data_IF_587436769637
#
_entry.id   IF_587436769637
#
_cell.length_a   1.000
_cell.length_b   1.000
_cell.length_c   1.000
_cell.angle_alpha   90.00
_cell.angle_beta   90.00
_cell.angle_gamma   90.00
#
_symmetry.space_group_name_H-M   'P 1'
#
loop_
_entity.id
_entity.type
_entity.pdbx_description
1 polymer ?
#
# COMPACT_ATOMS: atom_id res chain seq x y z
N UNK A 1 -38.72 -40.15 14.62
CA UNK A 1 -38.03 -39.23 15.50
C UNK A 1 -36.70 -38.80 14.90
N UNK A 2 -36.89 -37.29 14.90
CA UNK A 2 -34.96 -36.88 14.36
C UNK A 2 -33.99 -37.12 15.70
N UNK A 3 -33.11 -37.85 16.39
CA UNK A 3 -32.56 -37.70 17.03
C UNK A 3 -32.12 -36.46 17.04
N UNK A 4 -32.21 -35.80 18.68
CA UNK A 4 -31.63 -34.46 18.87
C UNK A 4 -30.11 -34.29 19.03
N UNK A 5 -29.66 -35.08 19.40
CA UNK A 5 -27.74 -35.57 19.34
C UNK A 5 -27.77 -35.37 17.96
N UNK A 6 -28.11 -35.26 16.86
CA UNK A 6 -27.17 -35.86 15.57
C UNK A 6 -27.53 -34.35 14.36
N UNK A 7 -28.47 -33.51 15.64
CA UNK A 7 -28.72 -32.11 15.34
C UNK A 7 -28.05 -30.88 16.12
N UNK A 8 -27.46 -31.12 17.30
CA UNK A 8 -26.89 -31.31 18.08
C UNK A 8 -25.27 -31.17 17.51
N UNK A 9 -24.91 -32.20 17.10
CA UNK A 9 -23.96 -32.01 16.36
C UNK A 9 -23.41 -31.18 15.02
N UNK A 10 -24.28 -31.57 14.39
CA UNK A 10 -24.38 -30.72 12.80
C UNK A 10 -24.35 -29.36 13.14
N UNK A 11 -24.64 -28.76 14.10
CA UNK A 11 -25.13 -27.53 14.78
C UNK A 11 -23.64 -26.78 15.07
N UNK A 12 -23.36 -28.08 15.52
CA UNK A 12 -21.84 -27.77 16.12
C UNK A 12 -21.01 -27.44 15.08
N UNK A 13 -20.46 -28.49 14.54
CA UNK A 13 -19.47 -28.89 12.75
C UNK A 13 -19.60 -27.35 12.46
N UNK A 14 -21.14 -27.24 11.76
CA UNK A 14 -21.33 -25.84 11.20
C UNK A 14 -20.52 -24.47 11.89
N UNK A 15 -20.54 -24.17 13.04
CA UNK A 15 -20.84 -23.33 13.70
C UNK A 15 -18.73 -23.05 14.05
N UNK A 16 -18.22 -24.44 14.36
CA UNK A 16 -16.63 -24.70 13.98
C UNK A 16 -16.07 -24.03 12.84
N UNK A 17 -16.93 -24.64 11.52
CA UNK A 17 -16.70 -24.30 10.18
C UNK A 17 -17.09 -22.84 9.58
N UNK A 18 -17.25 -21.99 10.31
CA UNK A 18 -17.98 -21.02 10.33
C UNK A 18 -16.86 -19.98 10.88
N UNK A 19 -16.46 -20.62 12.46
CA UNK A 19 -15.45 -19.91 13.02
C UNK A 19 -13.83 -20.09 12.60
N UNK A 20 -14.17 -21.47 11.53
CA UNK A 20 -12.29 -21.42 10.65
C UNK A 20 -12.47 -20.53 9.33
N UNK A 21 -13.80 -20.34 8.97
CA UNK A 21 -13.52 -19.38 7.45
C UNK A 21 -13.41 -17.96 8.22
N UNK A 22 -14.05 -17.57 8.77
CA UNK A 22 -13.69 -16.25 9.58
C UNK A 22 -12.23 -15.91 9.66
N UNK A 23 -11.78 -16.83 10.37
CA UNK A 23 -9.92 -16.96 11.02
C UNK A 23 -9.16 -17.11 9.41
N UNK A 24 -9.63 -17.62 8.69
CA UNK A 24 -8.96 -17.42 7.33
C UNK A 24 -9.12 -16.63 6.44
N UNK A 25 -10.19 -15.65 6.57
CA UNK A 25 -10.64 -14.35 6.41
C UNK A 25 -9.47 -13.27 6.47
N UNK A 26 -9.66 -13.52 7.85
CA UNK A 26 -8.33 -12.45 9.06
C UNK A 26 -7.33 -12.94 8.37
N UNK A 27 -6.71 -13.87 8.24
CA UNK A 27 -5.40 -14.47 7.85
C UNK A 27 -5.08 -14.34 6.88
N UNK A 28 -5.80 -13.67 5.79
CA UNK A 28 -5.26 -13.58 4.37
C UNK A 28 -5.52 -12.29 3.93
N UNK A 29 -6.81 -11.39 5.00
CA UNK A 29 -6.53 -10.08 5.08
C UNK A 29 -5.11 -9.38 5.59
N UNK A 30 -4.54 -10.30 6.62
CA UNK A 30 -3.45 -9.70 7.61
C UNK A 30 -2.29 -10.17 6.33
N UNK A 31 -2.15 -10.94 5.44
CA UNK A 31 -1.45 -11.21 4.43
C UNK A 31 -1.51 -9.94 3.23
N UNK A 32 -2.54 -9.93 2.61
CA UNK A 32 -2.56 -8.59 2.10
C UNK A 32 -2.23 -7.45 2.17
N UNK A 33 -2.64 -6.97 3.40
CA UNK A 33 -2.03 -5.50 4.45
C UNK A 33 -0.57 -5.80 4.72
N UNK A 34 -0.01 -6.52 4.91
CA UNK A 34 1.71 -6.52 4.60
C UNK A 34 2.29 -6.98 3.67
N UNK A 35 1.69 -7.41 2.86
CA UNK A 35 2.70 -7.69 1.58
C UNK A 35 2.38 -6.14 0.78
N UNK A 36 1.15 -5.78 0.47
CA UNK A 36 0.92 -4.17 0.31
C UNK A 36 2.30 -2.70 0.92
N UNK A 37 2.39 -3.11 2.19
CA UNK A 37 3.34 -2.08 3.14
C UNK A 37 4.51 -2.78 2.39
N UNK A 38 4.93 -4.40 2.66
CA UNK A 38 6.69 -4.14 2.07
C UNK A 38 6.69 -3.89 0.40
N UNK A 39 5.55 -4.55 -0.70
CA UNK A 39 5.80 -3.91 -1.99
C UNK A 39 5.99 -2.65 -2.46
N UNK A 40 5.65 -1.78 -1.25
CA UNK A 40 4.96 -0.71 -1.82
C UNK A 40 6.29 0.19 -1.01
N UNK A 41 6.38 -0.19 0.18
CA UNK A 41 7.19 1.22 1.13
C UNK A 41 8.36 0.21 2.28
N UNK A 42 8.06 -0.63 2.65
CA UNK A 42 8.95 -1.72 3.54
C UNK A 42 9.83 -2.37 3.20
N UNK A 43 9.89 -3.17 1.81
CA UNK A 43 11.17 -3.82 1.63
C UNK A 43 12.58 -3.84 2.10
N UNK A 44 13.03 -2.88 1.40
CA UNK A 44 14.47 -2.50 1.86
C UNK A 44 14.58 -1.81 3.75
N UNK A 45 14.03 -1.46 4.26
CA UNK A 45 13.90 -1.58 5.95
C UNK A 45 13.78 -2.67 6.59
N UNK A 46 13.25 -3.43 5.92
CA UNK A 46 13.11 -5.00 6.47
C UNK A 46 13.82 -5.89 5.66
N UNK A 47 14.88 -5.50 5.22
CA UNK A 47 16.58 -6.24 4.57
C UNK A 47 16.27 -7.02 3.51
N UNK A 48 14.94 -6.65 2.50
CA UNK A 48 15.13 -6.83 1.36
C UNK A 48 15.92 -6.13 0.36
N UNK A 49 16.67 -6.87 -0.72
CA UNK A 49 17.43 -6.01 -1.52
C UNK A 49 16.30 -5.88 -2.87
N UNK A 50 16.06 -4.41 -3.35
CA UNK A 50 15.18 -3.99 -3.83
C UNK A 50 15.46 -3.51 -4.94
N UNK A 51 15.31 -4.22 -6.36
CA UNK A 51 15.80 -3.71 -7.87
C UNK A 51 14.68 -3.13 -8.75
N UNK A 52 14.82 -1.59 -8.84
CA UNK A 52 13.45 -0.95 -9.87
C UNK A 52 12.03 -1.83 -9.09
N UNK A 53 11.74 -1.65 -7.91
CA UNK A 53 10.71 -2.40 -6.95
C UNK A 53 10.22 -3.77 -7.17
N UNK A 54 11.11 -4.65 -8.23
CA UNK A 54 11.44 -6.01 -7.79
C UNK A 54 11.51 -6.84 -6.54
N UNK A 55 11.80 -7.72 -6.09
CA UNK A 55 12.17 -8.32 -4.83
C UNK A 55 12.14 -9.60 -5.31
N UNK A 56 13.30 -10.24 -4.78
CA UNK A 56 13.40 -11.75 -4.83
C UNK A 56 12.18 -12.64 -3.47
N UNK A 57 10.89 -13.13 -4.21
CA UNK A 57 10.77 -13.93 -2.96
C UNK A 57 10.82 -14.97 -1.90
N UNK A 58 11.83 -15.54 -2.08
CA UNK A 58 12.68 -16.15 -1.23
C UNK A 58 13.32 -15.24 0.24
N UNK A 59 13.65 -13.88 -0.32
CA UNK A 59 13.97 -12.78 0.63
C UNK A 59 12.92 -12.22 1.46
N UNK A 60 11.62 -11.92 0.59
CA UNK A 60 10.16 -11.59 1.16
C UNK A 60 9.91 -12.65 2.57
N UNK A 61 9.48 -13.69 2.06
CA UNK A 61 9.41 -14.77 3.07
C UNK A 61 10.22 -14.94 4.04
N UNK A 62 11.53 -14.43 4.08
CA UNK A 62 12.41 -14.52 4.91
C UNK A 62 12.23 -13.18 6.33
N UNK A 63 11.52 -11.98 5.69
CA UNK A 63 11.44 -10.87 6.50
C UNK A 63 10.04 -11.53 7.94
N UNK A 64 10.75 -11.24 9.18
CA UNK A 64 9.47 -11.58 10.33
C UNK A 64 7.62 -10.98 10.23
N UNK A 65 8.06 -10.33 9.32
CA UNK A 65 6.40 -9.85 8.76
C UNK A 65 5.43 -10.68 8.66
N UNK A 66 6.20 -11.50 7.54
CA UNK A 66 5.53 -12.72 6.22
C UNK A 66 5.90 -14.32 7.41
N UNK A 67 6.79 -14.75 8.83
CA UNK A 67 7.17 -15.22 8.90
C UNK A 67 6.12 -16.73 9.41
N UNK A 68 4.61 -16.18 9.12
CA UNK A 68 3.89 -17.21 9.45
C UNK A 68 3.13 -17.90 8.03
N UNK A 69 3.41 -16.81 6.87
CA UNK A 69 3.11 -17.49 5.69
C UNK A 69 4.47 -18.10 5.00
N UNK A 70 3.82 -19.57 4.31
CA UNK A 70 4.36 -20.02 3.05
C UNK A 70 4.78 -19.53 1.83
N UNK A 71 5.77 -19.12 1.10
CA UNK A 71 6.14 -18.92 0.04
C UNK A 71 4.47 -18.84 -1.26
N UNK A 72 4.00 -20.48 -1.07
CA UNK A 72 2.69 -20.59 -1.59
C UNK A 72 1.41 -19.63 -1.70
N UNK A 73 1.57 -19.54 -0.50
CA UNK A 73 0.27 -18.40 0.06
C UNK A 73 0.84 -17.42 -0.15
N UNK A 74 1.73 -16.74 0.00
CA UNK A 74 2.23 -15.07 -0.16
C UNK A 74 2.40 -15.43 -2.13
N UNK A 75 3.21 -16.12 -3.05
CA UNK A 75 2.57 -16.23 -4.54
C UNK A 75 1.53 -15.99 -4.60
N UNK A 76 0.44 -17.38 -4.08
CA UNK A 76 -1.33 -17.28 -3.87
C UNK A 76 -2.04 -15.93 -4.12
N UNK A 77 -1.92 -15.07 -2.96
CA UNK A 77 -2.01 -13.69 -2.59
C UNK A 77 -1.59 -12.81 -3.74
N UNK A 78 -0.52 -12.93 -4.42
CA UNK A 78 0.66 -12.06 -5.15
C UNK A 78 -0.44 -12.18 -6.86
N UNK A 79 -1.09 -13.31 -7.10
CA UNK A 79 -1.68 -14.05 -8.15
C UNK A 79 -2.35 -13.76 -8.33
N UNK A 80 -3.66 -13.24 -6.80
CA UNK A 80 -5.19 -13.31 -7.01
C UNK A 80 -5.72 -12.37 -6.82
N UNK A 81 -4.61 -11.09 -6.18
CA UNK A 81 -5.07 -9.69 -5.82
C UNK A 81 -5.10 -8.77 -6.79
N UNK A 82 -6.53 -8.16 -6.67
CA UNK A 82 -7.08 -7.30 -7.49
C UNK A 82 -7.72 -5.93 -7.09
N UNK A 83 -6.96 -5.01 -7.39
CA UNK A 83 -7.64 -3.70 -7.26
C UNK A 83 -9.39 -3.58 -7.23
N UNK A 84 -10.29 -2.61 -7.11
CA UNK A 84 -11.25 -2.42 -7.16
C UNK A 84 -11.79 -2.49 -8.29
N UNK A 85 -10.65 -1.67 -9.67
CA UNK A 85 -10.84 -1.31 -11.21
C UNK A 85 -10.72 -2.96 -11.39
N UNK A 86 -10.82 -4.05 -10.86
CA UNK A 86 -9.98 -5.16 -11.18
C UNK A 86 -8.53 -5.35 -11.97
N UNK A 87 -7.94 -4.29 -12.11
CA UNK A 87 -6.41 -4.79 -12.19
C UNK A 87 -5.35 -5.34 -11.33
N UNK A 88 -4.47 -6.17 -11.86
CA UNK A 88 -3.97 -6.91 -10.37
C UNK A 88 -2.69 -5.90 -10.07
N UNK A 89 -3.13 -5.81 -8.90
CA UNK A 89 -2.18 -5.11 -7.43
C UNK A 89 -0.42 -5.34 -7.35
N UNK A 90 -0.44 -6.38 -7.83
CA UNK A 90 1.18 -7.10 -8.30
C UNK A 90 1.37 -7.51 -9.52
N UNK A 91 3.03 -7.81 -9.51
CA UNK A 91 3.66 -8.12 -10.94
C UNK A 91 4.47 -9.50 -10.45
N UNK A 92 4.38 -10.31 -11.17
CA UNK A 92 5.33 -11.56 -10.70
C UNK A 92 6.15 -11.92 -11.97
N UNK A 93 7.36 -12.19 -12.22
CA UNK A 93 8.41 -13.11 -12.87
C UNK A 93 9.29 -14.21 -12.91
N UNK A 94 9.45 -14.56 -13.59
CA UNK A 94 10.35 -15.80 -13.41
C UNK A 94 11.86 -15.28 -13.70
N UNK A 95 12.76 -15.19 -13.23
CA UNK A 95 14.21 -14.89 -13.86
C UNK A 95 15.01 -16.30 -13.29
N UNK A 96 15.75 -16.57 -13.86
CA UNK A 96 16.75 -18.03 -13.65
C UNK A 96 17.19 -17.71 -12.70
N UNK A 97 17.40 -17.16 -11.68
CA UNK A 97 17.49 -16.82 -10.21
C UNK A 97 16.64 -17.17 -9.22
N UNK A 98 15.14 -17.02 -9.56
CA UNK A 98 13.90 -17.42 -9.14
C UNK A 98 13.07 -16.53 -9.32
N UNK A 99 11.66 -16.37 -8.75
CA UNK A 99 10.34 -15.71 -8.68
C UNK A 99 10.77 -14.22 -7.79
N UNK A 100 10.40 -12.96 -8.79
CA UNK A 100 10.60 -11.44 -8.34
C UNK A 100 9.78 -11.31 -8.46
N UNK A 101 8.49 -10.41 -7.55
CA UNK A 101 7.68 -9.92 -7.39
C UNK A 101 7.84 -8.70 -7.02
N UNK A 102 7.01 -7.25 -7.27
CA UNK A 102 6.70 -6.43 -7.14
C UNK A 102 5.00 -6.02 -7.48
N UNK A 103 5.07 -4.66 -6.49
CA UNK A 103 3.99 -3.93 -6.65
C UNK A 103 3.65 -3.28 -8.17
N UNK A 104 2.51 -3.75 -8.55
CA UNK A 104 1.97 -3.00 -10.46
C UNK A 104 1.92 -1.36 -9.46
N UNK A 105 1.15 -1.16 -8.67
CA UNK A 105 1.63 0.44 -8.56
C UNK A 105 1.52 0.65 -7.33
N UNK A 106 1.40 2.37 -6.89
CA UNK A 106 1.69 2.86 -5.11
C UNK A 106 2.69 2.61 -4.98
N UNK A 107 3.79 1.73 -5.50
CA UNK A 107 5.47 2.20 -5.26
C UNK A 107 5.72 3.53 -4.93
N UNK A 108 6.69 3.68 -4.03
CA UNK A 108 7.59 4.78 -3.41
C UNK A 108 8.23 4.98 -4.67
N UNK A 109 8.19 5.75 -5.42
CA UNK A 109 9.46 5.66 -6.12
C UNK A 109 11.16 5.88 -5.59
N UNK A 110 11.22 4.95 -5.74
CA UNK A 110 12.62 5.22 -5.44
C UNK A 110 13.79 6.37 -5.97
N UNK A 111 14.01 7.21 -4.97
CA UNK A 111 14.99 8.07 -5.09
C UNK A 111 16.04 8.10 -5.96
N UNK A 112 15.97 8.19 -7.12
CA UNK A 112 17.47 8.01 -8.39
C UNK A 112 18.67 8.13 -7.85
N UNK A 113 19.34 7.83 -7.12
CA UNK A 113 20.56 8.22 -7.12
C UNK A 113 21.42 9.63 -7.82
N UNK A 114 20.54 10.20 -7.55
CA UNK A 114 21.31 11.84 -8.14
C UNK A 114 23.07 11.97 -7.93
N UNK A 115 22.99 11.96 -9.24
CA UNK A 115 24.87 12.79 -8.50
C UNK A 115 24.86 13.80 -7.20
N UNK A 116 25.25 12.50 -6.24
CA UNK A 116 25.91 12.75 -4.90
C UNK A 116 26.89 14.33 -5.53
N UNK A 117 27.07 15.48 -4.21
CA UNK A 117 27.59 16.31 -4.66
C UNK A 117 27.20 17.32 -5.76
N UNK A 118 26.19 17.42 -6.80
CA UNK A 118 25.63 18.20 -7.53
C UNK A 118 24.93 19.49 -7.11
N UNK A 119 24.43 20.75 -7.56
CA UNK A 119 23.45 21.81 -7.26
C UNK A 119 22.46 21.14 -8.01
N UNK A 120 22.58 20.15 -9.25
CA UNK A 120 21.23 20.30 -9.93
C UNK A 120 19.86 19.64 -9.22
N UNK A 121 18.61 20.58 -9.16
CA UNK A 121 17.58 19.96 -8.58
C UNK A 121 16.96 19.08 -9.61
N UNK A 122 16.55 17.82 -8.32
CA UNK A 122 15.41 16.98 -9.49
C UNK A 122 14.38 16.83 -9.97
N UNK A 123 14.01 16.71 -11.25
CA UNK A 123 12.75 16.73 -11.79
C UNK A 123 11.59 16.19 -11.07
N UNK A 124 11.60 15.72 -10.23
CA UNK A 124 10.73 15.46 -8.97
C UNK A 124 10.28 16.38 -8.28
N UNK A 125 11.93 17.11 -7.81
CA UNK A 125 11.25 17.99 -6.60
C UNK A 125 10.56 19.68 -7.41
N UNK A 126 11.20 19.60 -8.72
CA UNK A 126 10.52 20.54 -9.49
C UNK A 126 9.12 20.57 -9.98
N UNK A 127 8.72 19.48 -9.77
CA UNK A 127 7.81 19.02 -10.38
C UNK A 127 6.58 19.29 -9.06
N UNK A 128 6.81 18.58 -7.76
CA UNK A 128 6.41 18.95 -6.44
C UNK A 128 6.30 20.31 -6.19
N UNK A 129 7.46 20.94 -6.68
CA UNK A 129 7.28 22.57 -6.31
C UNK A 129 6.04 23.25 -6.79
N UNK A 130 5.98 23.06 -8.26
CA UNK A 130 5.13 23.54 -9.33
C UNK A 130 4.12 23.15 -9.32
N UNK A 131 3.65 22.09 -9.12
CA UNK A 131 1.93 21.30 -8.46
C UNK A 131 1.58 22.60 -6.96
N UNK A 132 2.71 22.42 -6.21
CA UNK A 132 2.48 22.85 -4.86
C UNK A 132 1.94 24.57 -4.86
N UNK A 133 2.96 25.10 -5.73
CA UNK A 133 2.00 26.22 -6.11
C UNK A 133 0.71 26.45 -6.81
N UNK A 134 0.29 25.75 -7.55
CA UNK A 134 -0.96 25.37 -8.55
C UNK A 134 -1.79 24.59 -8.52
N UNK A 135 -1.79 24.14 -7.26
CA UNK A 135 -2.57 22.78 -6.55
C UNK A 135 -3.85 22.54 -7.16
N UNK A 136 -4.30 23.83 -6.92
CA UNK A 136 -6.10 24.29 -7.34
C UNK A 136 -6.64 23.86 -8.59
N UNK A 137 -5.11 24.19 -9.49
CA UNK A 137 -5.32 23.81 -11.33
C UNK A 137 -5.23 22.56 -11.55
N UNK A 138 -4.75 21.40 -10.78
CA UNK A 138 -4.87 19.86 -11.11
C UNK A 138 -6.08 19.26 -10.38
N UNK A 139 -6.41 18.12 -11.03
CA UNK A 139 -7.31 17.14 -10.84
C UNK A 139 -6.48 16.43 -9.99
N UNK A 140 -6.73 15.73 -8.75
CA UNK A 140 -6.50 14.66 -8.07
C UNK A 140 -7.61 13.12 -7.91
N UNK A 141 -8.44 13.73 -8.15
CA UNK A 141 -9.69 12.56 -8.46
C UNK A 141 -9.30 11.80 -8.74
N UNK A 142 -9.49 10.04 -8.45
CA UNK A 142 -8.60 9.02 -8.83
C UNK A 142 -7.40 9.11 -8.58
N UNK A 143 -6.89 10.05 -8.73
CA UNK A 143 -5.08 9.83 -8.27
C UNK A 143 -4.59 8.37 -7.24
N UNK A 144 -3.77 7.85 -7.51
CA UNK A 144 -3.35 6.72 -6.96
C UNK A 144 -3.06 6.48 -5.91
N UNK A 145 -1.84 7.38 -6.14
CA UNK A 145 -0.58 7.63 -5.09
C UNK A 145 -0.62 8.30 -3.96
N UNK A 146 -1.00 8.03 -2.79
CA UNK A 146 -1.51 8.07 -1.56
C UNK A 146 -0.12 8.94 -1.04
N UNK A 147 1.49 8.39 -1.18
CA UNK A 147 2.19 8.89 -0.92
C UNK A 147 3.28 10.38 -1.70
N UNK A 148 2.34 10.81 -2.88
CA UNK A 148 2.71 11.62 -3.05
C UNK A 148 1.57 12.70 -3.00
N UNK A 149 0.45 12.91 -3.04
CA UNK A 149 -0.69 13.53 -2.02
C UNK A 149 0.26 13.51 -0.82
N UNK A 150 0.67 12.79 -0.24
CA UNK A 150 1.16 12.96 1.52
C UNK A 150 1.92 14.23 1.07
N UNK A 151 3.38 13.78 0.37
CA UNK A 151 4.42 14.67 0.42
C UNK A 151 3.84 15.87 0.15
N UNK A 152 2.91 16.43 -1.19
CA UNK A 152 2.56 17.50 -1.43
C UNK A 152 1.73 18.53 -0.25
N UNK A 153 0.87 17.92 0.50
CA UNK A 153 0.64 18.44 1.93
C UNK A 153 1.41 19.07 2.70
N UNK A 154 2.49 17.81 2.98
CA UNK A 154 3.26 18.11 3.76
C UNK A 154 4.33 19.21 3.17
N UNK A 155 4.39 19.50 2.07
CA UNK A 155 5.19 20.71 1.47
C UNK A 155 4.41 21.61 1.44
N UNK A 156 3.16 22.00 1.16
CA UNK A 156 2.53 23.08 1.06
C UNK A 156 2.13 23.68 2.54
N UNK A 157 1.86 22.65 3.72
CA UNK A 157 2.48 22.96 4.60
C UNK A 157 3.47 23.61 5.55
N UNK A 158 5.16 23.61 5.16
CA UNK A 158 5.90 23.92 5.27
C UNK A 158 6.31 24.83 5.09
N UNK A 159 5.11 25.34 3.95
CA UNK A 159 5.61 26.77 3.32
C UNK A 159 4.56 27.36 4.07
N UNK A 160 3.92 27.49 4.82
CA UNK A 160 2.96 27.87 5.26
C UNK A 160 1.46 28.21 4.36
N UNK A 161 1.80 27.80 3.02
CA UNK A 161 0.80 27.93 2.28
C UNK A 161 -0.64 26.79 2.26
N UNK A 162 -0.67 26.07 3.05
CA UNK A 162 -1.37 25.17 3.39
C UNK A 162 -3.32 25.87 3.74
N UNK A 163 -4.36 25.97 2.96
CA UNK A 163 -5.60 26.57 2.86
C UNK A 163 -6.94 25.49 3.02
N UNK A 164 -8.00 25.69 3.50
CA UNK A 164 -9.23 24.64 3.08
C UNK A 164 -9.63 24.45 1.88
N UNK A 165 -9.40 25.39 0.77
CA UNK A 165 -9.10 25.38 -0.37
C UNK A 165 -8.00 24.11 -1.20
N UNK A 166 -6.97 24.55 -0.98
CA UNK A 166 -5.73 23.43 -1.56
C UNK A 166 -6.10 22.18 -0.71
N UNK A 167 -6.28 21.75 0.39
CA UNK A 167 -6.74 20.54 1.07
C UNK A 167 -7.90 19.93 0.36
N UNK A 168 -8.87 20.76 0.33
CA UNK A 168 -9.72 20.19 -0.38
C UNK A 168 -9.62 19.56 -2.50
N UNK A 169 -8.79 20.50 -3.03
CA UNK A 169 -8.36 19.84 -4.07
C UNK A 169 -7.40 18.61 -4.32
N UNK A 170 -7.14 18.47 -2.48
CA UNK A 170 -6.03 17.46 -2.72
C UNK A 170 -6.94 16.52 -2.18
N UNK A 171 -7.72 16.07 -1.86
CA UNK A 171 -8.87 15.18 -0.91
C UNK A 171 -9.56 14.33 -2.15
N UNK A 172 -8.93 12.67 -2.32
CA UNK A 172 -9.53 12.27 -3.29
C UNK A 172 -10.73 11.48 -2.82
N UNK A 173 -11.37 10.46 -3.33
CA UNK A 173 -12.02 9.16 -3.06
C UNK A 173 -10.90 8.31 -2.60
N UNK A 174 -9.92 8.15 -3.56
CA UNK A 174 -8.78 6.95 -3.80
C UNK A 174 -8.02 6.54 -2.12
N UNK A 175 -8.34 7.85 -1.50
CA UNK A 175 -7.25 7.95 -0.19
C UNK A 175 -7.98 7.20 1.04
N UNK A 176 -6.98 6.62 1.38
CA UNK A 176 -7.75 5.62 2.30
C UNK A 176 -7.07 6.08 3.93
N UNK A 177 -5.67 6.84 4.19
CA UNK A 177 -5.15 7.37 4.95
C UNK A 177 -4.21 8.73 4.63
N UNK A 178 -5.03 9.75 5.55
CA UNK A 178 -4.63 11.21 5.69
C UNK A 178 -3.82 11.39 6.87
N UNK A 179 -2.37 11.92 6.89
CA UNK A 179 -1.25 12.23 7.91
C UNK A 179 -1.56 13.73 8.28
N UNK A 180 -2.59 14.63 9.20
CA UNK A 180 -2.49 15.61 9.14
C UNK A 180 -1.91 16.14 10.89
N UNK A 181 -0.63 15.23 10.86
CA UNK A 181 -0.24 15.74 12.16
C UNK A 181 0.31 17.35 12.35
N UNK A 182 0.10 17.67 13.34
CA UNK A 182 0.48 19.50 13.50
C UNK A 182 -0.51 20.54 12.66
N UNK A 183 -1.70 19.50 11.99
CA UNK A 183 -2.38 21.17 11.14
C UNK A 183 -3.82 21.31 12.21
N UNK A 184 -3.87 22.78 12.57
CA UNK A 184 -4.56 23.40 12.86
C UNK A 184 -6.09 23.06 11.99
N UNK A 185 -7.08 22.67 12.21
CA UNK A 185 -8.19 23.05 11.84
C UNK A 185 -9.13 24.14 12.64
N UNK A 186 -8.69 25.80 11.53
CA UNK A 186 -9.74 26.80 12.37
C UNK A 186 -11.16 26.75 11.26
N UNK A 187 -11.94 26.68 12.54
CA UNK A 187 -13.32 26.15 12.07
C UNK A 187 -13.93 27.80 11.92
N UNK A 188 -14.55 27.79 10.76
CA UNK A 188 -15.06 29.51 10.08
C UNK A 188 -16.30 29.19 10.90
N UNK A 189 -17.48 29.93 11.62
CA UNK A 189 -18.58 30.05 11.69
C UNK A 189 -19.29 30.90 10.77
#
# INVERSE_FOLDING_TARGET
MLNITDAIQRHHEHNEDLRLVKQFERRQLKLGKRLAYLLRYGAEKEGCRVDEGWILIQDLIRVPLLSEYTENEVLGEIQTSYSYRKTPRYQWERRPDGVYVRAAYGRRFERNPYHEKTQIRRLLDLTLEYICENVEQFDFEGFPDEFLINEIIHRIKRNGKLTSKKLQSLLSETMEHLDLDGIYLTGLH
#
